data_IF_064868409661
#
_entry.id   IF_064868409661
#
_cell.length_a   1.000
_cell.length_b   1.000
_cell.length_c   1.000
_cell.angle_alpha   90.00
_cell.angle_beta   90.00
_cell.angle_gamma   90.00
#
_symmetry.space_group_name_H-M   'P 1'
#
loop_
_entity.id
_entity.type
_entity.pdbx_description
1 polymer ?
#
# COMPACT_ATOMS: atom_id res chain seq x y z
N UNK A 1 29.08 9.70 -29.67
CA UNK A 1 30.41 9.63 -31.17
C UNK A 1 31.67 10.36 -30.22
N UNK A 2 32.51 9.84 -29.77
CA UNK A 2 33.87 10.55 -29.45
C UNK A 2 34.76 11.48 -30.00
N UNK A 3 34.16 12.32 -30.32
CA UNK A 3 35.52 13.22 -31.60
C UNK A 3 36.38 13.99 -30.71
N UNK A 4 36.12 13.48 -29.11
CA UNK A 4 37.44 14.06 -28.32
C UNK A 4 38.88 13.49 -28.30
N UNK A 5 39.01 12.25 -28.78
CA UNK A 5 40.90 12.08 -28.90
C UNK A 5 41.52 12.23 -30.44
N UNK A 6 40.69 12.85 -31.27
CA UNK A 6 41.32 13.34 -32.68
C UNK A 6 42.26 14.15 -32.51
N UNK A 7 41.61 15.18 -31.39
CA UNK A 7 41.99 16.89 -31.08
C UNK A 7 42.92 17.06 -29.86
N UNK A 8 42.63 16.07 -28.98
CA UNK A 8 43.62 15.66 -27.88
C UNK A 8 45.31 15.90 -28.26
N UNK A 9 45.40 13.94 -29.15
CA UNK A 9 46.42 13.53 -29.08
C UNK A 9 47.64 14.78 -29.88
N UNK A 10 47.31 15.18 -31.00
CA UNK A 10 48.52 16.14 -31.67
C UNK A 10 48.48 17.34 -31.05
N UNK A 11 47.63 17.75 -29.80
CA UNK A 11 47.73 19.23 -28.99
C UNK A 11 49.14 18.56 -27.66
N UNK A 12 48.77 17.46 -27.61
CA UNK A 12 49.72 16.69 -26.51
C UNK A 12 51.11 16.56 -27.24
N UNK A 13 51.02 15.89 -28.24
CA UNK A 13 52.20 15.75 -28.96
C UNK A 13 52.85 17.48 -29.18
N UNK A 14 52.23 18.35 -29.80
CA UNK A 14 52.53 19.74 -30.02
C UNK A 14 53.39 20.31 -28.66
N UNK A 15 52.46 20.13 -27.64
CA UNK A 15 52.68 20.60 -26.59
C UNK A 15 54.42 19.96 -25.83
N UNK A 16 54.33 18.60 -25.53
CA UNK A 16 55.54 18.14 -25.79
C UNK A 16 56.79 18.23 -26.47
N UNK A 17 56.52 18.85 -27.70
CA UNK A 17 57.58 19.14 -28.45
C UNK A 17 58.24 20.72 -28.28
N UNK A 18 57.69 21.62 -27.55
CA UNK A 18 57.54 23.18 -27.46
C UNK A 18 57.98 22.53 -25.84
N UNK A 19 57.55 21.84 -24.96
CA UNK A 19 58.55 21.69 -23.86
C UNK A 19 60.33 21.11 -24.28
N UNK A 20 60.11 20.18 -25.12
CA UNK A 20 61.30 19.76 -25.02
C UNK A 20 62.11 20.98 -25.94
N UNK A 21 61.47 21.81 -26.83
CA UNK A 21 62.24 22.51 -27.25
C UNK A 21 63.11 23.45 -26.36
N UNK A 22 61.92 24.18 -25.35
CA UNK A 22 62.78 24.98 -24.41
C UNK A 22 63.33 24.53 -23.43
N UNK A 23 63.65 23.33 -23.17
CA UNK A 23 64.72 22.59 -22.56
C UNK A 23 65.94 22.53 -22.80
N UNK A 24 65.74 22.51 -24.60
CA UNK A 24 67.01 22.23 -24.97
C UNK A 24 67.63 23.51 -25.49
N UNK A 25 66.91 24.49 -25.49
CA UNK A 25 67.40 25.54 -26.14
C UNK A 25 67.77 26.46 -24.27
N UNK A 26 67.19 26.01 -23.35
CA UNK A 26 67.77 26.74 -22.35
C UNK A 26 69.19 25.94 -22.12
N UNK A 27 69.16 24.56 -21.90
CA UNK A 27 70.63 23.82 -21.62
C UNK A 27 71.53 24.29 -22.90
N UNK A 28 71.35 24.71 -24.18
CA UNK A 28 72.06 25.20 -25.12
C UNK A 28 72.58 26.54 -24.89
N UNK A 29 71.87 27.59 -24.31
CA UNK A 29 72.07 28.95 -23.74
C UNK A 29 73.25 29.03 -22.52
N UNK A 30 73.00 28.20 -21.51
CA UNK A 30 73.64 27.70 -20.33
C UNK A 30 74.87 27.46 -20.62
N UNK A 31 75.30 26.62 -21.93
CA UNK A 31 76.69 26.32 -21.91
C UNK A 31 77.03 27.08 -23.23
N UNK A 32 76.03 28.46 -23.21
CA UNK A 32 76.66 28.94 -24.66
C UNK A 32 76.84 28.78 -26.05
N UNK A 33 76.19 27.62 -26.50
CA UNK A 33 75.67 27.25 -28.00
C UNK A 33 77.35 26.52 -28.22
N UNK A 34 77.83 25.11 -27.18
CA UNK A 34 78.81 24.64 -27.53
C UNK A 34 78.49 23.56 -29.11
N UNK A 35 79.81 23.71 -29.41
CA UNK A 35 80.20 22.36 -31.13
C UNK A 35 79.83 20.97 -30.85
N UNK A 36 80.56 20.79 -29.58
CA UNK A 36 80.07 19.06 -28.50
C UNK A 36 78.93 19.05 -28.35
N UNK A 37 77.34 19.70 -28.66
CA UNK A 37 75.80 19.26 -28.88
C UNK A 37 75.85 18.82 -30.11
N UNK A 38 76.43 18.66 -30.64
CA UNK A 38 76.40 18.78 -32.58
C UNK A 38 75.76 19.43 -33.31
N UNK A 39 75.73 19.34 -34.54
CA UNK A 39 74.90 20.23 -35.18
C UNK A 39 73.67 20.93 -35.15
N UNK A 40 73.49 22.19 -34.84
CA UNK A 40 72.19 22.35 -34.54
C UNK A 40 71.45 22.25 -36.19
N UNK A 41 70.21 22.56 -36.03
CA UNK A 41 69.15 22.41 -37.00
C UNK A 41 69.52 24.15 -38.26
N UNK A 42 69.76 24.95 -37.12
CA UNK A 42 70.11 25.86 -38.08
C UNK A 42 70.69 26.84 -37.28
N UNK A 43 72.65 27.23 -37.98
CA UNK A 43 73.77 27.37 -37.29
C UNK A 43 74.00 29.02 -37.65
N UNK A 44 73.62 29.56 -37.44
CA UNK A 44 73.83 31.76 -37.27
C UNK A 44 74.58 31.98 -36.94
N UNK A 45 76.12 32.03 -37.17
CA UNK A 45 77.19 32.66 -36.32
C UNK A 45 77.38 32.11 -34.75
N UNK A 46 77.01 32.75 -34.00
CA UNK A 46 77.78 32.14 -32.83
C UNK A 46 76.34 31.62 -32.15
N UNK A 47 75.26 31.69 -32.78
CA UNK A 47 73.93 30.96 -31.76
C UNK A 47 73.28 29.83 -32.41
N UNK A 48 73.53 28.84 -32.53
CA UNK A 48 72.81 27.65 -32.72
C UNK A 48 71.62 27.04 -32.11
N UNK A 49 70.61 26.47 -32.81
CA UNK A 49 69.21 26.28 -33.10
C UNK A 49 69.31 24.63 -32.79
N UNK A 50 69.27 24.41 -31.72
CA UNK A 50 69.60 22.70 -31.90
C UNK A 50 67.95 21.99 -32.04
N UNK A 51 68.17 20.56 -32.34
CA UNK A 51 66.75 19.75 -32.34
C UNK A 51 65.44 19.75 -31.39
N UNK A 52 64.43 19.90 -31.10
CA UNK A 52 63.39 19.88 -29.72
C UNK A 52 64.13 18.86 -29.14
N UNK A 53 64.07 17.79 -29.38
CA UNK A 53 64.41 16.34 -29.19
C UNK A 53 65.83 16.19 -28.40
N UNK A 54 67.03 16.84 -28.82
CA UNK A 54 68.08 16.60 -28.44
C UNK A 54 68.50 16.88 -27.34
N UNK A 55 67.76 17.59 -26.25
CA UNK A 55 67.67 17.83 -24.69
C UNK A 55 67.67 15.94 -24.04
N UNK A 56 67.00 15.15 -24.94
CA UNK A 56 66.91 13.52 -24.35
C UNK A 56 68.61 12.76 -24.31
N UNK A 57 68.93 13.38 -25.20
CA UNK A 57 70.44 12.42 -25.61
C UNK A 57 71.33 13.60 -24.83
N UNK A 58 71.28 14.55 -24.49
CA UNK A 58 72.03 15.10 -23.90
C UNK A 58 72.14 15.09 -22.53
N UNK A 59 70.63 14.81 -21.80
CA UNK A 59 70.57 14.69 -20.48
C UNK A 59 71.37 12.94 -19.94
N UNK A 60 70.89 12.53 -21.44
CA UNK A 60 71.50 10.62 -20.92
C UNK A 60 72.92 10.69 -20.80
N UNK A 61 73.93 11.76 -21.52
CA UNK A 61 75.15 11.92 -22.04
C UNK A 61 75.84 12.59 -20.86
N UNK A 62 75.35 13.89 -20.83
CA UNK A 62 75.81 14.81 -19.77
C UNK A 62 75.56 15.54 -18.28
N UNK A 63 74.01 15.13 -18.00
CA UNK A 63 73.36 15.28 -16.86
C UNK A 63 74.23 14.90 -15.50
N UNK A 64 74.97 13.68 -15.57
CA UNK A 64 75.74 12.88 -14.76
C UNK A 64 76.64 14.18 -13.92
N UNK A 65 77.08 14.77 -15.12
CA UNK A 65 78.31 15.98 -14.51
C UNK A 65 77.95 17.20 -14.33
N UNK A 66 76.67 17.73 -14.47
CA UNK A 66 76.19 19.58 -15.11
C UNK A 66 74.26 18.87 -14.20
N UNK A 67 74.32 18.21 -13.29
CA UNK A 67 73.02 17.77 -12.84
C UNK A 67 72.45 19.14 -12.83
N UNK A 68 72.93 19.80 -12.25
CA UNK A 68 71.97 21.41 -11.98
C UNK A 68 71.49 22.50 -13.47
N UNK A 69 72.51 22.47 -13.84
CA UNK A 69 71.64 23.39 -15.45
C UNK A 69 70.49 22.16 -15.75
N UNK A 70 70.18 20.79 -16.09
CA UNK A 70 69.96 19.93 -16.90
C UNK A 70 68.77 19.86 -16.00
N UNK A 71 68.50 19.66 -14.72
CA UNK A 71 67.64 19.88 -13.75
C UNK A 71 67.04 20.79 -14.21
N UNK A 72 67.20 21.55 -13.69
CA UNK A 72 66.39 22.92 -13.77
C UNK A 72 65.51 23.29 -15.14
N UNK A 73 66.57 22.98 -16.10
CA UNK A 73 65.74 22.69 -18.04
C UNK A 73 64.50 22.09 -17.85
N UNK A 74 64.82 20.46 -17.07
CA UNK A 74 63.73 19.71 -17.15
C UNK A 74 62.43 20.20 -16.07
N UNK A 75 63.04 20.66 -15.18
CA UNK A 75 61.80 21.35 -14.35
C UNK A 75 61.13 21.96 -15.12
N UNK A 76 61.64 23.06 -15.73
CA UNK A 76 61.02 23.88 -16.67
C UNK A 76 60.28 23.92 -17.57
N UNK A 77 60.47 22.74 -18.37
CA UNK A 77 60.05 22.03 -19.30
C UNK A 77 58.75 21.60 -19.18
N UNK A 78 59.10 20.70 -17.58
CA UNK A 78 57.91 20.11 -17.32
C UNK A 78 56.98 21.07 -16.44
N UNK A 79 57.02 21.85 -16.07
CA UNK A 79 56.10 23.33 -15.38
C UNK A 79 55.26 23.85 -16.76
N UNK A 80 55.81 23.86 -17.73
CA UNK A 80 55.29 24.57 -19.33
C UNK A 80 54.41 23.50 -19.86
N UNK A 81 54.34 22.49 -19.42
CA UNK A 81 53.77 21.34 -20.15
C UNK A 81 52.18 21.18 -18.94
N UNK A 82 52.46 20.92 -17.62
CA UNK A 82 51.94 21.25 -16.91
C UNK A 82 50.89 21.51 -16.40
N UNK A 83 51.05 23.01 -16.60
CA UNK A 83 50.53 24.19 -16.04
C UNK A 83 49.28 24.36 -16.52
N UNK A 84 49.71 25.03 -17.60
CA UNK A 84 48.61 25.09 -19.27
C UNK A 84 47.35 23.91 -18.86
N UNK A 85 48.30 22.34 -18.51
CA UNK A 85 46.96 21.63 -19.27
C UNK A 85 46.40 21.90 -17.70
N UNK A 86 46.43 21.32 -16.39
CA UNK A 86 45.86 21.63 -15.67
C UNK A 86 44.92 22.80 -15.20
N UNK A 87 45.25 24.16 -15.84
CA UNK A 87 44.66 25.14 -16.14
C UNK A 87 43.22 24.86 -16.98
N UNK A 88 43.46 24.11 -17.97
CA UNK A 88 42.43 23.08 -18.87
C UNK A 88 41.61 22.69 -18.77
N UNK A 89 42.31 21.85 -17.47
CA UNK A 89 41.25 20.53 -17.22
C UNK A 89 40.68 21.43 -15.93
N UNK A 90 40.57 22.67 -15.33
CA UNK A 90 40.14 23.20 -14.18
C UNK A 90 39.10 23.76 -15.08
N UNK A 91 39.42 24.70 -16.18
CA UNK A 91 38.19 25.28 -17.25
C UNK A 91 37.08 24.23 -17.64
N UNK A 92 37.65 23.28 -17.76
CA UNK A 92 36.58 22.21 -18.73
C UNK A 92 35.88 21.38 -17.31
N UNK A 93 36.62 20.92 -16.54
CA UNK A 93 35.78 20.57 -15.40
C UNK A 93 34.81 21.40 -14.76
N UNK A 94 33.44 21.30 -15.45
CA UNK A 94 32.16 21.74 -14.87
C UNK A 94 32.01 20.97 -13.59
N UNK A 95 32.11 21.60 -12.66
CA UNK A 95 31.88 21.21 -11.13
C UNK A 95 30.37 21.01 -11.00
N UNK A 96 29.63 21.87 -11.74
CA UNK A 96 28.10 21.26 -11.45
C UNK A 96 27.54 20.31 -12.23
N UNK A 97 27.74 19.35 -11.42
CA UNK A 97 26.35 18.21 -12.34
C UNK A 97 25.45 18.96 -11.57
N UNK A 98 24.48 19.38 -12.53
CA UNK A 98 23.56 20.20 -12.20
C UNK A 98 22.38 18.72 -12.23
N UNK A 99 21.54 19.04 -10.94
CA UNK A 99 20.92 18.13 -10.42
C UNK A 99 19.99 17.41 -11.85
N UNK A 100 19.92 16.12 -12.37
CA UNK A 100 18.83 16.28 -13.95
C UNK A 100 17.40 16.68 -13.26
N UNK A 101 16.90 17.57 -14.09
CA UNK A 101 15.40 18.49 -14.07
C UNK A 101 14.52 16.94 -13.74
N UNK A 102 13.59 17.34 -12.73
CA UNK A 102 12.59 16.55 -11.90
C UNK A 102 11.88 16.29 -12.99
N UNK A 103 11.29 15.10 -13.42
CA UNK A 103 9.88 15.07 -14.34
C UNK A 103 10.24 14.51 -16.03
N UNK A 104 11.55 14.72 -16.60
CA UNK A 104 12.54 14.31 -17.67
C UNK A 104 11.95 13.00 -18.38
N UNK A 105 12.15 12.12 -17.23
CA UNK A 105 12.22 10.59 -17.11
C UNK A 105 10.96 10.08 -16.16
N UNK A 106 9.99 11.01 -15.66
CA UNK A 106 8.91 10.61 -14.77
C UNK A 106 8.06 9.93 -15.40
N UNK A 107 8.05 9.72 -16.76
CA UNK A 107 6.78 8.94 -17.18
C UNK A 107 7.49 7.39 -17.46
N UNK A 108 6.17 6.37 -17.03
CA UNK A 108 6.55 5.00 -17.57
C UNK A 108 6.71 5.03 -18.47
N UNK A 109 7.60 4.37 -19.46
CA UNK A 109 7.89 3.56 -20.27
C UNK A 109 7.64 2.02 -20.22
N UNK A 110 7.16 1.37 -22.06
CA UNK A 110 6.74 0.01 -21.80
C UNK A 110 7.80 -1.06 -21.06
N UNK A 111 9.04 -1.02 -20.42
CA UNK A 111 9.57 -1.96 -20.00
C UNK A 111 9.58 -1.32 -18.21
N UNK A 112 9.05 -0.05 -18.00
CA UNK A 112 8.70 0.21 -16.80
C UNK A 112 7.30 -0.42 -16.00
N UNK A 113 6.23 -0.18 -17.05
CA UNK A 113 5.06 -0.93 -17.22
C UNK A 113 4.85 -2.63 -16.88
N UNK A 114 5.87 -3.36 -17.98
CA UNK A 114 6.71 -5.04 -17.94
C UNK A 114 7.37 -4.95 -16.31
N UNK A 115 7.88 -4.11 -16.50
CA UNK A 115 8.60 -4.58 -14.75
C UNK A 115 7.92 -4.21 -13.62
N UNK A 116 6.93 -3.65 -13.88
CA UNK A 116 5.59 -3.36 -12.78
C UNK A 116 4.76 -4.33 -13.14
N UNK A 117 4.53 -5.72 -13.26
CA UNK A 117 3.88 -6.64 -14.01
C UNK A 117 2.59 -5.98 -14.27
N UNK A 118 2.00 -4.86 -15.15
CA UNK A 118 1.03 -4.44 -14.88
C UNK A 118 0.65 -4.55 -16.23
N UNK A 119 1.16 -5.62 -17.34
CA UNK A 119 0.55 -5.97 -18.82
C UNK A 119 0.92 -7.33 -18.77
N UNK A 120 0.45 -8.46 -19.18
CA UNK A 120 0.53 -9.73 -18.68
C UNK A 120 0.43 -10.45 -20.65
N UNK A 121 1.43 -11.26 -19.96
CA UNK A 121 2.26 -11.94 -21.47
C UNK A 121 1.08 -12.60 -22.25
N UNK A 122 -0.11 -13.11 -21.80
CA UNK A 122 -0.92 -13.87 -21.41
C UNK A 122 -2.41 -13.81 -22.22
N UNK A 123 -2.29 -11.99 -22.64
CA UNK A 123 -3.62 -11.50 -22.93
C UNK A 123 -4.58 -11.62 -22.30
N UNK A 124 -4.93 -11.84 -20.88
CA UNK A 124 -5.97 -12.14 -19.87
C UNK A 124 -5.74 -10.92 -19.49
N UNK A 125 -7.09 -9.87 -19.26
CA UNK A 125 -7.44 -8.88 -18.35
C UNK A 125 -7.83 -9.38 -17.37
N UNK A 126 -7.31 -9.46 -16.41
CA UNK A 126 -7.63 -9.99 -14.81
C UNK A 126 -7.06 -9.18 -13.98
N UNK A 127 -7.65 -8.72 -12.47
CA UNK A 127 -7.39 -8.32 -11.23
C UNK A 127 -7.87 -6.70 -11.74
N UNK A 128 -7.27 -5.48 -10.64
CA UNK A 128 -7.88 -4.29 -10.92
C UNK A 128 -7.35 -3.53 -11.98
N UNK A 129 -8.58 -3.10 -12.93
CA UNK A 129 -7.65 -2.03 -14.32
C UNK A 129 -7.41 -0.81 -13.68
N UNK A 130 -6.27 -0.68 -14.03
CA UNK A 130 -5.74 0.67 -13.61
C UNK A 130 -5.90 1.66 -15.37
N UNK A 131 -6.03 1.06 -16.16
CA UNK A 131 -6.24 1.88 -17.59
C UNK A 131 -5.72 1.42 -18.71
N UNK A 132 -5.25 2.25 -19.37
CA UNK A 132 -4.72 1.35 -21.27
C UNK A 132 -3.43 2.52 -21.30
N UNK A 133 -2.10 1.40 -21.34
CA UNK A 133 -1.32 2.34 -21.96
C UNK A 133 -0.74 1.56 -23.28
N UNK A 134 -0.51 2.48 -24.31
CA UNK A 134 -0.17 1.73 -25.91
C UNK A 134 -1.18 0.69 -26.18
N UNK A 135 -2.69 0.86 -25.86
CA UNK A 135 -2.90 0.57 -26.41
C UNK A 135 -3.82 -1.07 -25.31
N UNK A 136 -2.55 -0.99 -24.77
CA UNK A 136 -2.25 -2.54 -23.75
C UNK A 136 -3.46 -2.34 -22.35
N UNK A 137 -4.59 -2.92 -21.88
CA UNK A 137 -4.96 -2.49 -20.61
C UNK A 137 -3.91 -2.74 -19.19
N UNK A 138 -3.89 -2.26 -18.13
CA UNK A 138 -3.03 -2.02 -17.08
C UNK A 138 -3.91 -2.64 -16.33
N UNK A 139 -3.37 -4.04 -16.20
CA UNK A 139 -4.01 -4.48 -14.42
C UNK A 139 -3.13 -4.85 -13.17
N UNK A 140 -3.91 -4.93 -12.26
CA UNK A 140 -2.83 -5.03 -10.94
C UNK A 140 -3.70 -5.60 -10.47
N UNK A 141 -2.83 -7.04 -10.29
CA UNK A 141 -3.19 -8.29 -9.29
C UNK A 141 -2.80 -8.67 -7.95
N UNK A 142 -2.43 -7.93 -7.47
CA UNK A 142 -1.33 -7.75 -5.87
C UNK A 142 -2.92 -7.18 -4.63
N UNK A 143 -2.67 -7.54 -3.83
CA UNK A 143 -3.66 -7.48 -2.54
C UNK A 143 -3.88 -6.09 -2.39
N UNK A 144 -2.75 -5.17 -2.33
CA UNK A 144 -2.63 -3.95 -1.64
C UNK A 144 -3.74 -2.83 -2.41
N UNK A 145 -4.31 -2.27 -1.36
CA UNK A 145 -5.82 -1.43 -1.38
C UNK A 145 -4.88 -0.01 -2.56
N UNK A 146 -6.37 0.22 -2.82
CA UNK A 146 -6.15 1.53 -4.09
C UNK A 146 -7.40 2.42 -3.70
N UNK A 147 -7.01 3.56 -4.07
CA UNK A 147 -7.49 4.76 -3.64
C UNK A 147 -7.87 5.70 -5.14
N UNK A 148 -9.09 5.61 -6.00
CA UNK A 148 -9.21 6.48 -7.07
C UNK A 148 -9.70 7.75 -6.97
N UNK A 149 -8.94 8.93 -7.36
CA UNK A 149 -9.29 10.50 -7.31
C UNK A 149 -9.22 10.24 -8.51
N UNK A 150 -10.93 11.49 -8.04
CA UNK A 150 -11.22 12.33 -9.66
C UNK A 150 -12.29 13.10 -9.13
N UNK A 151 -12.72 13.95 -10.34
CA UNK A 151 -14.13 15.14 -10.08
C UNK A 151 -14.97 14.39 -10.33
N UNK A 152 -16.47 14.33 -9.90
CA UNK A 152 -17.62 14.26 -10.66
C UNK A 152 -17.93 14.26 -11.89
N UNK A 153 -18.31 12.95 -12.60
CA UNK A 153 -18.38 12.67 -14.13
C UNK A 153 -16.95 12.60 -14.74
N UNK A 154 -15.66 12.23 -13.91
CA UNK A 154 -14.32 12.01 -14.61
C UNK A 154 -14.65 11.02 -15.44
N UNK A 155 -15.35 10.02 -15.08
CA UNK A 155 -15.02 8.80 -15.56
C UNK A 155 -14.29 7.64 -14.59
N UNK A 156 -14.47 7.71 -13.49
CA UNK A 156 -14.11 7.23 -12.21
C UNK A 156 -14.90 5.55 -12.73
N UNK A 157 -16.19 5.40 -12.79
CA UNK A 157 -17.35 4.34 -12.62
C UNK A 157 -17.07 3.26 -14.12
N UNK A 158 -16.51 4.19 -14.83
CA UNK A 158 -16.71 3.75 -16.64
C UNK A 158 -15.30 3.30 -16.68
N UNK A 159 -14.17 4.10 -16.22
CA UNK A 159 -13.14 3.71 -16.51
C UNK A 159 -12.24 2.64 -16.34
N UNK A 160 -12.29 2.64 -14.85
CA UNK A 160 -12.21 1.81 -13.53
C UNK A 160 -12.50 0.80 -12.83
N UNK A 161 -13.61 1.22 -11.98
CA UNK A 161 -14.56 0.50 -11.61
C UNK A 161 -15.30 -0.93 -12.03
N UNK A 162 -16.05 -0.14 -13.38
CA UNK A 162 -17.00 -1.29 -13.62
C UNK A 162 -16.09 -2.26 -14.61
N UNK A 163 -14.65 -1.62 -15.28
CA UNK A 163 -13.77 -3.06 -15.95
C UNK A 163 -12.93 -3.78 -14.58
N UNK A 164 -12.92 -3.04 -13.66
CA UNK A 164 -12.41 -3.87 -12.66
C UNK A 164 -13.49 -5.20 -12.85
N UNK A 165 -14.58 -4.88 -11.78
CA UNK A 165 -15.51 -5.82 -11.77
C UNK A 165 -15.99 -7.01 -12.78
N UNK A 166 -15.94 -6.35 -13.95
CA UNK A 166 -15.55 -7.56 -15.34
C UNK A 166 -14.29 -8.00 -15.20
N UNK A 167 -13.37 -7.66 -14.88
CA UNK A 167 -11.81 -8.37 -14.91
C UNK A 167 -11.80 -8.98 -13.64
N UNK A 168 -12.10 -8.92 -12.42
CA UNK A 168 -11.74 -9.37 -11.21
C UNK A 168 -11.93 -10.43 -11.44
N UNK A 169 -11.91 -11.84 -10.72
CA UNK A 169 -12.00 -13.22 -10.93
C UNK A 169 -12.39 -14.09 -9.76
N UNK A 170 -12.32 -13.24 -8.97
CA UNK A 170 -12.55 -13.10 -7.48
C UNK A 170 -13.57 -13.13 -7.11
N UNK A 171 -14.03 -13.34 -5.66
CA UNK A 171 -15.62 -12.21 -4.72
C UNK A 171 -15.37 -11.03 -5.07
N UNK A 172 -16.24 -10.12 -5.09
CA UNK A 172 -15.97 -8.56 -4.85
C UNK A 172 -17.19 -8.67 -3.80
N UNK A 173 -17.06 -7.83 -2.51
CA UNK A 173 -18.39 -6.98 -2.00
C UNK A 173 -18.58 -5.43 -2.54
N UNK A 174 -19.14 -5.04 -3.20
CA UNK A 174 -19.40 -3.87 -3.98
C UNK A 174 -20.29 -2.48 -3.15
N UNK A 175 -20.37 -1.56 -2.55
CA UNK A 175 -21.01 -0.75 -2.03
C UNK A 175 -21.47 -0.06 -3.39
N UNK A 176 -22.55 -0.26 -2.92
CA UNK A 176 -23.14 0.79 -4.84
C UNK A 176 -24.27 1.38 -4.70
N UNK A 177 -24.85 2.85 -3.97
CA UNK A 177 -25.30 3.35 -3.42
C UNK A 177 -26.37 3.98 -4.73
N UNK A 178 -25.83 4.16 -5.84
CA UNK A 178 -26.41 4.11 -7.16
C UNK A 178 -26.91 2.93 -7.69
N UNK A 179 -26.80 1.84 -7.28
CA UNK A 179 -27.06 0.71 -8.37
C UNK A 179 -26.40 0.63 -9.86
N UNK A 180 -25.60 1.29 -10.36
CA UNK A 180 -25.42 1.40 -11.69
C UNK A 180 -24.67 0.28 -11.70
N UNK A 181 -23.95 0.02 -10.98
CA UNK A 181 -22.32 -1.06 -10.91
C UNK A 181 -23.47 -2.64 -11.08
N UNK A 182 -24.18 -2.85 -10.16
CA UNK A 182 -25.25 -4.27 -10.20
C UNK A 182 -26.12 -4.17 -11.46
N UNK A 183 -26.61 -3.29 -12.08
CA UNK A 183 -26.88 -3.23 -13.77
C UNK A 183 -25.97 -3.31 -14.55
N UNK A 184 -24.96 -2.34 -14.61
CA UNK A 184 -23.98 -2.84 -15.44
C UNK A 184 -23.41 -4.44 -16.07
N UNK A 185 -22.63 -4.66 -14.74
CA UNK A 185 -21.76 -6.07 -14.14
C UNK A 185 -22.55 -6.81 -13.79
N UNK A 186 -23.29 -7.13 -13.15
CA UNK A 186 -23.93 -8.22 -12.48
C UNK A 186 -24.33 -9.69 -13.63
N UNK A 187 -24.92 -9.54 -14.59
CA UNK A 187 -25.24 -10.29 -15.63
C UNK A 187 -23.71 -11.15 -16.08
N UNK A 188 -23.08 -10.27 -16.25
CA UNK A 188 -21.49 -10.59 -16.65
C UNK A 188 -20.94 -11.70 -15.46
N UNK A 189 -20.79 -11.16 -14.30
CA UNK A 189 -20.56 -12.08 -13.10
C UNK A 189 -21.43 -13.08 -12.88
N UNK A 190 -22.70 -13.05 -13.07
CA UNK A 190 -23.22 -14.15 -12.84
C UNK A 190 -22.81 -15.77 -13.78
N UNK A 191 -21.93 -15.28 -15.07
CA UNK A 191 -22.02 -16.45 -16.10
C UNK A 191 -20.11 -17.36 -15.19
N UNK A 192 -19.84 -16.64 -13.88
CA UNK A 192 -18.46 -17.08 -13.26
C UNK A 192 -18.66 -17.47 -11.84
N UNK A 193 -19.89 -16.62 -10.96
CA UNK A 193 -19.70 -16.66 -9.72
C UNK A 193 -21.11 -16.08 -9.24
N UNK A 194 -21.64 -16.61 -8.65
CA UNK A 194 -23.06 -16.07 -7.52
C UNK A 194 -23.43 -14.49 -7.23
N UNK A 195 -24.22 -14.07 -7.08
CA UNK A 195 -23.82 -12.55 -7.46
C UNK A 195 -25.51 -12.33 -6.44
N UNK A 196 -25.53 -11.89 -5.75
CA UNK A 196 -26.57 -11.42 -4.69
C UNK A 196 -26.50 -10.02 -4.52
N UNK A 197 -27.98 -9.34 -4.50
CA UNK A 197 -28.44 -7.76 -4.61
C UNK A 197 -29.01 -7.81 -3.36
N UNK A 198 -28.32 -7.18 -2.28
CA UNK A 198 -29.07 -6.51 -1.50
C UNK A 198 -29.19 -5.40 -1.09
N UNK A 199 -30.58 -4.61 -1.20
CA UNK A 199 -30.55 -3.25 -1.02
C UNK A 199 -31.94 -3.62 0.23
N UNK A 200 -31.64 -2.81 1.63
CA UNK A 200 -32.57 -3.20 2.16
C UNK A 200 -33.71 -2.26 2.11
N UNK A 201 -33.78 -0.99 0.94
CA UNK A 201 -34.88 -0.64 0.60
C UNK A 201 -35.69 -1.03 -1.05
N UNK A 202 -35.56 -2.01 -1.17
CA UNK A 202 -36.26 -2.94 -2.51
C UNK A 202 -36.71 -3.82 -2.18
N UNK A 203 -38.14 -4.43 -2.46
CA UNK A 203 -38.44 -5.53 -2.39
C UNK A 203 -37.97 -6.82 -2.78
N UNK A 204 -37.28 -6.63 -4.23
CA UNK A 204 -36.55 -7.52 -4.64
C UNK A 204 -35.12 -8.13 -3.94
N UNK A 205 -35.11 -7.72 -3.29
CA UNK A 205 -33.49 -7.77 -2.47
C UNK A 205 -33.49 -9.04 -2.01
N UNK A 206 -32.41 -9.59 -2.27
CA UNK A 206 -31.94 -11.13 -1.30
C UNK A 206 -32.08 -10.26 0.08
N UNK A 207 -32.34 -11.64 1.12
CA UNK A 207 -32.11 -11.74 2.65
C UNK A 207 -30.77 -11.89 3.11
N UNK A 208 -30.72 -11.30 4.06
CA UNK A 208 -28.85 -11.11 4.76
C UNK A 208 -29.56 -11.39 6.21
N UNK A 209 -29.76 -12.04 7.14
CA UNK A 209 -30.05 -11.83 8.54
C UNK A 209 -28.68 -11.90 9.06
N UNK A 210 -27.92 -10.67 10.63
CA UNK A 210 -26.72 -10.77 10.59
C UNK A 210 -26.46 -11.18 11.91
N UNK A 211 -27.62 -11.71 12.44
CA UNK A 211 -27.76 -12.91 13.39
C UNK A 211 -27.24 -14.08 13.24
N UNK A 212 -27.39 -14.44 12.07
CA UNK A 212 -27.27 -15.60 11.71
C UNK A 212 -25.64 -16.03 11.50
N UNK A 213 -24.97 -15.05 11.48
CA UNK A 213 -23.45 -14.91 11.90
C UNK A 213 -22.82 -15.47 12.55
N UNK A 214 -23.89 -15.48 13.61
CA UNK A 214 -23.20 -15.02 15.02
C UNK A 214 -22.80 -17.23 15.67
N UNK A 215 -21.58 -17.79 15.75
CA UNK A 215 -21.38 -18.76 16.13
C UNK A 215 -21.32 -19.12 17.56
N UNK A 216 -22.75 -19.63 18.04
CA UNK A 216 -23.36 -20.17 19.50
C UNK A 216 -22.26 -21.22 19.63
N UNK A 217 -21.82 -20.71 21.48
CA UNK A 217 -20.71 -21.80 22.15
C UNK A 217 -19.65 -20.77 22.26
N UNK A 218 -18.44 -21.08 22.15
CA UNK A 218 -16.96 -20.42 22.61
C UNK A 218 -16.97 -18.66 22.56
N UNK A 219 -17.38 -18.64 20.85
CA UNK A 219 -16.75 -16.96 20.20
C UNK A 219 -18.21 -16.60 20.63
N UNK A 220 -19.78 -17.11 20.61
CA UNK A 220 -20.88 -15.93 20.73
C UNK A 220 -21.11 -14.90 21.11
N UNK A 221 -20.40 -14.39 22.41
CA UNK A 221 -20.39 -13.07 23.48
C UNK A 221 -19.73 -12.17 22.10
N UNK A 222 -17.97 -12.33 21.74
CA UNK A 222 -17.47 -11.88 20.89
C UNK A 222 -18.38 -11.37 19.38
N UNK A 223 -19.04 -12.40 18.87
CA UNK A 223 -19.32 -12.58 17.56
C UNK A 223 -20.67 -11.50 17.97
N UNK A 224 -21.62 -11.20 19.06
CA UNK A 224 -22.80 -10.45 19.12
C UNK A 224 -21.72 -9.26 19.53
N UNK A 225 -21.15 -8.96 20.32
CA UNK A 225 -20.58 -7.73 20.96
C UNK A 225 -20.14 -6.52 19.66
N UNK A 226 -19.60 -7.60 18.45
CA UNK A 226 -19.13 -7.10 17.06
C UNK A 226 -20.36 -6.42 16.87
N UNK A 227 -21.29 -7.15 16.41
CA UNK A 227 -22.93 -7.02 15.78
C UNK A 227 -23.34 -5.41 16.34
N UNK A 228 -23.30 -5.72 17.99
CA UNK A 228 -23.88 -4.43 19.28
C UNK A 228 -23.30 -3.12 18.47
N UNK A 229 -21.59 -3.48 18.82
CA UNK A 229 -21.04 -2.51 18.50
C UNK A 229 -21.35 -1.41 16.97
N UNK A 230 -21.87 -2.25 16.26
CA UNK A 230 -22.12 -1.69 14.72
C UNK A 230 -23.02 -1.23 14.77
N UNK A 231 -24.51 -1.84 15.74
CA UNK A 231 -25.56 -1.58 15.96
C UNK A 231 -25.82 0.54 16.94
N UNK A 232 -24.78 0.13 17.79
CA UNK A 232 -24.93 1.26 18.94
C UNK A 232 -24.01 2.74 18.59
N UNK A 233 -22.65 2.13 17.72
CA UNK A 233 -22.44 3.31 16.98
C UNK A 233 -22.04 2.98 15.51
N UNK A 234 -22.57 2.80 14.52
CA UNK A 234 -22.68 2.77 13.19
C UNK A 234 -21.91 3.44 12.40
N UNK A 235 -21.39 4.60 12.44
CA UNK A 235 -20.46 5.61 12.27
C UNK A 235 -18.67 5.51 12.94
N UNK A 236 -18.68 4.37 13.97
CA UNK A 236 -17.55 4.45 14.61
C UNK A 236 -17.19 6.24 15.26
N UNK A 237 -17.79 6.57 15.52
CA UNK A 237 -17.95 8.00 15.70
C UNK A 237 -17.13 7.99 17.55
N UNK A 238 -17.68 7.33 18.62
CA UNK A 238 -16.98 6.83 19.74
C UNK A 238 -16.00 6.76 19.80
N UNK A 239 -15.51 5.86 18.77
CA UNK A 239 -14.10 5.21 18.79
C UNK A 239 -13.76 4.49 20.15
N UNK A 240 -14.54 3.53 20.47
CA UNK A 240 -14.66 2.81 21.87
C UNK A 240 -15.01 3.78 23.40
N UNK A 241 -14.92 5.15 23.05
CA UNK A 241 -15.67 6.04 24.09
C UNK A 241 -17.24 6.18 24.31
N UNK A 242 -17.86 4.81 24.56
CA UNK A 242 -18.94 5.07 24.94
C UNK A 242 -19.19 5.52 26.37
N UNK A 243 -19.99 6.17 26.29
CA UNK A 243 -20.47 6.84 27.72
C UNK A 243 -21.46 5.71 28.56
N UNK A 244 -21.78 5.97 29.97
CA UNK A 244 -22.66 5.09 30.34
C UNK A 244 -23.82 4.29 30.12
N UNK A 245 -24.54 5.03 29.32
CA UNK A 245 -25.74 4.88 28.77
C UNK A 245 -25.75 3.88 27.70
N UNK A 246 -24.34 3.81 26.28
CA UNK A 246 -24.04 3.19 25.60
C UNK A 246 -23.61 2.00 25.86
N UNK A 247 -22.53 2.12 27.15
CA UNK A 247 -21.85 0.73 27.70
C UNK A 247 -23.09 -0.27 28.21
N UNK A 248 -24.28 0.57 29.45
CA UNK A 248 -25.84 -0.38 29.75
C UNK A 248 -26.12 -1.10 28.39
N UNK A 249 -26.40 -0.15 27.47
CA UNK A 249 -27.03 -0.47 26.55
C UNK A 249 -26.71 -1.83 25.67
N UNK A 250 -25.36 -1.47 25.61
CA UNK A 250 -23.99 -3.17 24.69
C UNK A 250 -24.32 -4.28 25.32
N UNK A 251 -24.31 -3.84 27.01
CA UNK A 251 -24.30 -5.37 27.90
C UNK A 251 -25.70 -5.51 27.49
N UNK A 252 -27.10 -4.97 27.93
CA UNK A 252 -28.41 -5.46 27.70
C UNK A 252 -28.42 -6.23 26.36
N UNK A 253 -28.00 -5.22 25.03
CA UNK A 253 -28.58 -5.86 23.70
C UNK A 253 -27.77 -7.51 23.78
N UNK A 254 -26.83 -7.55 24.27
CA UNK A 254 -25.44 -8.80 24.01
C UNK A 254 -26.86 -9.80 24.69
N UNK A 255 -27.22 -9.79 25.69
CA UNK A 255 -28.07 -10.37 26.67
C UNK A 255 -29.06 -10.85 25.63
N UNK A 256 -30.12 -9.75 25.53
CA UNK A 256 -31.31 -9.89 24.88
C UNK A 256 -31.30 -10.61 23.52
N UNK A 257 -29.82 -10.35 22.45
CA UNK A 257 -29.64 -11.06 21.30
C UNK A 257 -29.56 -12.33 21.67
N UNK A 258 -28.75 -12.75 22.37
CA UNK A 258 -28.59 -14.07 23.06
C UNK A 258 -29.82 -14.93 23.19
N UNK A 259 -30.34 -14.39 24.36
CA UNK A 259 -32.42 -14.84 24.46
C UNK A 259 -33.02 -15.38 23.08
N UNK A 260 -32.85 -14.15 22.31
CA UNK A 260 -33.74 -14.35 20.93
C UNK A 260 -32.84 -15.20 20.25
N UNK A 261 -31.80 -15.74 20.04
CA UNK A 261 -30.69 -16.84 19.28
C UNK A 261 -31.01 -18.17 19.99
N UNK A 262 -31.41 -18.76 21.43
CA UNK A 262 -31.12 -19.38 21.75
C UNK A 262 -32.92 -20.00 22.42
N UNK A 263 -33.57 -18.97 22.37
CA UNK A 263 -35.79 -19.02 22.95
C UNK A 263 -36.81 -19.31 21.98
N UNK A 264 -35.93 -18.34 20.29
CA UNK A 264 -37.24 -17.73 19.68
C UNK A 264 -37.28 -18.92 18.35
N UNK A 265 -38.12 -19.18 18.27
CA UNK A 265 -38.21 -20.01 16.44
C UNK A 265 -37.37 -19.35 15.76
N UNK A 266 -36.59 -19.98 14.53
CA UNK A 266 -35.81 -19.93 13.89
C UNK A 266 -36.28 -18.38 13.09
N UNK A 267 -37.32 -18.12 12.53
CA UNK A 267 -37.82 -17.33 11.83
C UNK A 267 -38.21 -16.11 12.16
N UNK A 268 -37.74 -16.22 13.71
CA UNK A 268 -37.98 -15.00 14.83
C UNK A 268 -36.81 -14.48 15.12
N UNK A 269 -35.40 -15.27 14.93
CA UNK A 269 -34.34 -15.33 15.07
C UNK A 269 -33.73 -13.82 14.53
N UNK A 270 -34.07 -13.00 14.44
CA UNK A 270 -33.79 -11.53 14.30
C UNK A 270 -33.83 -10.51 14.86
N UNK A 271 -33.11 -9.12 14.23
CA UNK A 271 -33.15 -8.09 14.73
C UNK A 271 -34.93 -7.45 14.89
N UNK A 272 -35.00 -7.78 14.45
CA UNK A 272 -37.19 -6.63 14.78
C UNK A 272 -37.55 -7.85 15.58
N UNK A 273 -37.32 -8.96 15.57
CA UNK A 273 -37.80 -9.67 17.32
C UNK A 273 -37.30 -8.88 18.37
N UNK A 274 -36.04 -9.03 18.14
CA UNK A 274 -35.14 -7.93 19.68
C UNK A 274 -35.88 -6.83 19.60
N UNK A 275 -36.45 -6.05 18.26
CA UNK A 275 -37.24 -4.54 18.71
C UNK A 275 -38.15 -4.67 19.41
N UNK A 276 -39.35 -6.01 18.69
CA UNK A 276 -40.04 -6.31 20.19
C UNK A 276 -40.58 -6.45 21.32
N UNK A 277 -39.19 -7.20 21.46
CA UNK A 277 -39.57 -7.51 23.21
C UNK A 277 -37.93 -6.68 23.84
N UNK A 278 -38.46 -5.33 23.44
CA UNK A 278 -38.20 -4.41 23.53
C UNK A 278 -39.35 -3.43 24.08
N UNK A 279 -40.19 -3.97 23.39
CA UNK A 279 -41.35 -2.90 23.83
C UNK A 279 -42.31 -3.10 25.47
N UNK A 280 -42.13 -4.18 25.94
CA UNK A 280 -42.84 -4.53 26.92
C UNK A 280 -41.54 -5.58 27.62
N UNK A 281 -40.76 -4.66 28.50
CA UNK A 281 -39.61 -5.30 29.18
C UNK A 281 -39.52 -6.48 30.09
N UNK A 282 -40.94 -6.20 30.98
CA UNK A 282 -41.20 -7.27 32.23
C UNK A 282 -41.31 -8.70 31.88
N UNK A 283 -42.19 -8.88 30.99
CA UNK A 283 -42.50 -10.48 30.35
C UNK A 283 -41.20 -10.87 29.82
N UNK A 284 -39.96 -10.41 28.92
CA UNK A 284 -38.92 -9.83 28.16
C UNK A 284 -38.27 -10.79 29.40
N UNK A 285 -37.79 -10.08 30.03
CA UNK A 285 -36.76 -10.19 31.53
C UNK A 285 -37.27 -11.35 32.53
N UNK A 286 -38.08 -11.65 32.81
CA UNK A 286 -39.00 -12.81 33.15
C UNK A 286 -38.07 -14.11 32.68
N UNK A 287 -38.76 -14.23 31.00
CA UNK A 287 -38.66 -15.29 30.31
C UNK A 287 -37.08 -15.46 29.89
N UNK A 288 -35.82 -14.09 30.17
CA UNK A 288 -34.20 -14.11 29.99
C UNK A 288 -33.47 -15.11 31.67
N UNK A 289 -34.48 -14.50 32.69
CA UNK A 289 -34.29 -15.04 33.94
C UNK A 289 -34.46 -16.80 33.87
N UNK A 290 -35.89 -17.46 33.27
CA UNK A 290 -36.51 -18.40 33.71
C UNK A 290 -36.22 -19.26 32.29
N UNK A 291 -36.14 -19.12 31.49
CA UNK A 291 -35.40 -20.03 29.97
C UNK A 291 -33.97 -20.81 30.23
N UNK A 292 -34.26 -22.21 29.79
CA UNK A 292 -33.10 -22.47 29.82
C UNK A 292 -32.28 -22.50 28.29
N UNK A 293 -31.29 -21.98 27.81
CA UNK A 293 -31.12 -21.40 27.25
C UNK A 293 -30.33 -22.86 26.09
N UNK A 294 -29.12 -22.97 26.90
CA UNK A 294 -28.21 -24.18 26.41
C UNK A 294 -27.99 -25.21 27.47
N UNK A 295 -26.66 -26.40 26.94
CA UNK A 295 -26.50 -26.76 27.91
C UNK A 295 -25.12 -26.37 28.07
N UNK A 296 -24.78 -26.60 29.79
CA UNK A 296 -23.38 -25.73 30.50
C UNK A 296 -22.15 -26.63 29.87
N UNK A 297 -21.62 -25.32 28.82
CA UNK A 297 -19.98 -25.65 28.91
C UNK A 297 -19.04 -26.54 29.77
N UNK A 298 -18.59 -27.49 29.31
CA UNK A 298 -17.19 -28.20 30.29
C UNK A 298 -15.98 -28.07 29.75
N UNK A 299 -15.34 -27.43 29.31
CA UNK A 299 -14.14 -27.65 28.30
C UNK A 299 -12.83 -29.08 29.01
N UNK A 300 -13.52 -29.21 30.36
CA UNK A 300 -12.61 -30.40 30.95
C UNK A 300 -13.37 -31.99 30.87
N UNK A 301 -14.64 -31.36 30.30
CA UNK A 301 -15.59 -33.00 30.21
C UNK A 301 -15.58 -34.13 29.00
N UNK A 302 -15.47 -35.15 28.44
CA UNK A 302 -15.78 -35.75 27.58
C UNK A 302 -17.12 -35.11 26.74
N UNK A 303 -16.43 -34.69 25.81
CA UNK A 303 -17.51 -34.20 24.36
C UNK A 303 -18.27 -32.20 25.34
N UNK A 304 -17.30 -32.21 25.92
CA UNK A 304 -17.13 -30.06 25.94
C UNK A 304 -18.47 -30.23 27.04
N UNK A 305 -19.54 -30.54 27.64
CA UNK A 305 -21.06 -30.01 28.44
C UNK A 305 -20.48 -30.91 30.13
N UNK A 306 -21.22 -30.15 30.63
CA UNK A 306 -20.88 -30.80 31.74
C UNK A 306 -22.31 -31.43 32.05
N UNK A 307 -22.52 -32.79 32.72
CA UNK A 307 -23.22 -33.84 32.95
C UNK A 307 -23.81 -33.91 34.49
N UNK A 308 -25.06 -34.16 34.88
CA UNK A 308 -25.32 -33.87 35.93
C UNK A 308 -25.48 -35.62 36.66
N UNK A 309 -25.25 -35.73 37.76
CA UNK A 309 -25.58 -37.09 38.48
C UNK A 309 -25.77 -37.93 37.13
N UNK A 310 -27.15 -38.04 37.11
CA UNK A 310 -27.53 -38.72 35.75
C UNK A 310 -27.21 -39.49 33.97
N UNK A 311 -25.62 -38.25 34.20
CA UNK A 311 -25.11 -38.14 32.89
C UNK A 311 -25.80 -37.75 31.96
N UNK A 312 -26.75 -37.14 32.35
CA UNK A 312 -27.10 -35.62 31.16
C UNK A 312 -26.55 -34.28 31.08
N UNK A 313 -26.34 -33.99 29.92
CA UNK A 313 -25.94 -32.79 30.03
C UNK A 313 -26.96 -31.75 31.08
N UNK A 314 -26.40 -30.68 31.78
CA UNK A 314 -27.08 -29.72 32.43
C UNK A 314 -27.66 -28.49 31.41
N UNK A 315 -29.25 -28.69 31.28
CA UNK A 315 -29.50 -27.41 31.31
C UNK A 315 -29.26 -25.93 31.72
N UNK A 316 -29.03 -25.20 31.26
CA UNK A 316 -28.84 -24.05 32.12
C UNK A 316 -29.55 -22.58 31.72
N UNK A 317 -29.60 -21.60 32.24
CA UNK A 317 -29.76 -20.20 32.45
C UNK A 317 -28.62 -20.03 31.45
N UNK A 318 -28.21 -19.12 30.23
CA UNK A 318 -27.32 -18.55 29.83
C UNK A 318 -26.49 -17.89 30.49
N UNK A 319 -25.84 -17.54 31.41
CA UNK A 319 -25.12 -16.83 32.71
C UNK A 319 -24.79 -15.63 32.02
N UNK A 320 -24.37 -14.99 30.79
CA UNK A 320 -24.80 -13.59 30.28
C UNK A 320 -25.66 -13.05 30.35
N UNK A 321 -27.16 -14.10 29.84
CA UNK A 321 -28.32 -13.66 29.55
C UNK A 321 -29.21 -13.36 30.90
N UNK A 322 -28.94 -14.31 32.32
CA UNK A 322 -28.97 -13.94 33.44
C UNK A 322 -28.71 -12.68 33.85
N UNK A 323 -27.20 -12.34 33.73
CA UNK A 323 -26.69 -11.10 34.57
C UNK A 323 -27.37 -9.77 33.58
N UNK A 324 -27.34 -9.91 32.43
CA UNK A 324 -27.87 -8.84 31.69
C UNK A 324 -29.64 -8.49 31.89
N UNK A 325 -30.22 -9.57 32.09
CA UNK A 325 -31.52 -9.13 32.69
C UNK A 325 -31.68 -8.58 34.04
N UNK A 326 -30.79 -9.45 34.82
CA UNK A 326 -30.58 -8.92 36.41
C UNK A 326 -29.91 -7.92 36.52
N UNK A 327 -29.33 -7.33 36.02
CA UNK A 327 -28.36 -5.86 35.73
C UNK A 327 -30.01 -4.89 35.58
N UNK A 328 -30.11 -4.81 34.64
CA UNK A 328 -31.68 -3.89 33.73
C UNK A 328 -32.76 -3.86 34.58
N UNK A 329 -33.13 -5.21 35.63
CA UNK A 329 -33.80 -5.39 35.93
C UNK A 329 -33.68 -4.53 37.77
N UNK A 330 -32.58 -4.65 37.84
CA UNK A 330 -32.14 -3.85 39.31
C UNK A 330 -32.00 -2.36 39.13
N UNK A 331 -32.19 -2.01 37.86
CA UNK A 331 -31.70 -0.46 37.72
C UNK A 331 -33.18 0.00 38.10
N UNK A 332 -33.18 1.45 39.01
CA UNK A 332 -34.04 2.26 38.76
C UNK A 332 -34.54 2.66 37.86
N UNK A 333 -35.86 3.15 37.75
CA UNK A 333 -37.11 3.29 36.77
C UNK A 333 -36.31 4.02 35.63
N UNK A 334 -35.95 5.39 36.11
CA UNK A 334 -35.33 6.59 35.12
C UNK A 334 -34.70 5.88 34.34
N UNK A 335 -32.97 5.16 35.34
CA UNK A 335 -32.00 4.86 34.40
C UNK A 335 -32.59 3.68 33.42
N UNK A 336 -33.43 2.71 33.70
CA UNK A 336 -33.67 1.69 33.24
C UNK A 336 -34.55 2.32 31.57
N UNK A 337 -35.53 3.12 31.80
CA UNK A 337 -35.96 3.95 30.84
C UNK A 337 -35.08 4.43 29.70
N UNK A 338 -34.24 5.17 30.26
CA UNK A 338 -32.67 5.77 29.58
C UNK A 338 -32.24 4.65 29.09
N UNK A 339 -31.72 3.54 29.36
CA UNK A 339 -31.04 2.08 28.30
C UNK A 339 -31.93 1.45 27.79
N UNK A 340 -32.60 1.80 27.98
CA UNK A 340 -34.13 0.82 26.23
C UNK A 340 -34.51 1.91 25.58
N UNK A 341 -34.56 3.08 25.77
CA UNK A 341 -34.68 4.18 24.24
C UNK A 341 -33.33 4.06 24.09
N UNK A 342 -32.33 4.27 24.30
CA UNK A 342 -31.22 3.82 23.73
C UNK A 342 -31.11 2.57 22.78
N UNK A 343 -31.67 1.54 23.29
CA UNK A 343 -31.90 0.05 22.67
C UNK A 343 -32.26 0.58 21.44
N UNK A 344 -33.57 1.02 21.69
CA UNK A 344 -34.69 1.27 20.65
C UNK A 344 -34.46 2.01 19.64
N UNK A 345 -33.13 3.15 20.01
CA UNK A 345 -32.52 4.24 19.11
C UNK A 345 -31.88 3.59 17.94
N UNK A 346 -31.61 2.32 18.50
CA UNK A 346 -30.62 2.04 17.96
C UNK A 346 -30.88 0.96 17.05
N UNK A 347 -32.70 0.59 17.14
CA UNK A 347 -32.91 -0.55 16.42
C UNK A 347 -34.02 0.51 15.24
N UNK A 348 -33.87 1.57 15.08
CA UNK A 348 -34.93 2.48 14.56
C UNK A 348 -35.49 2.00 13.22
N UNK A 349 -34.44 1.89 12.61
CA UNK A 349 -34.33 0.90 10.67
C UNK A 349 -35.54 0.06 11.08
N UNK A 350 -35.90 -0.83 11.61
CA UNK A 350 -36.35 -1.61 11.41
C UNK A 350 -37.78 -1.60 12.32
N UNK A 351 -38.03 -0.28 12.38
CA UNK A 351 -39.53 -0.18 11.92
C UNK A 351 -39.97 -0.05 10.66
N UNK A 352 -39.15 0.07 9.09
CA UNK A 352 -39.37 -0.24 8.25
C UNK A 352 -39.24 -1.61 8.07
N UNK A 353 -40.77 -2.25 7.35
CA UNK A 353 -41.40 -3.28 6.87
C UNK A 353 -40.20 -3.89 5.81
N UNK A 354 -39.58 -3.10 4.82
CA UNK A 354 -38.80 -3.34 3.91
C UNK A 354 -37.32 -3.96 4.19
N UNK A 355 -36.63 -3.53 5.42
CA UNK A 355 -35.49 -3.64 6.26
C UNK A 355 -35.75 -5.01 7.31
N UNK A 356 -36.70 -4.51 7.75
CA UNK A 356 -37.59 -6.20 8.82
C UNK A 356 -37.30 -7.12 7.78
N UNK A 357 -37.68 -7.29 6.52
CA UNK A 357 -37.85 -8.57 5.11
C UNK A 357 -36.75 -9.08 5.05
N UNK A 358 -35.52 -7.81 4.67
CA UNK A 358 -34.23 -7.83 4.22
C UNK A 358 -33.46 -8.54 4.94
N UNK A 359 -33.58 -8.67 6.26
CA UNK A 359 -32.60 -8.98 8.09
C UNK A 359 -33.72 -10.34 8.21
N UNK A 360 -34.81 -10.29 7.93
CA UNK A 360 -35.00 -11.32 8.90
C UNK A 360 -35.10 -12.73 8.77
N UNK A 361 -34.22 -13.59 7.42
CA UNK A 361 -33.48 -14.69 7.26
C UNK A 361 -32.39 -14.31 6.64
N UNK A 362 -31.51 -15.53 6.06
CA UNK A 362 -30.07 -15.20 5.39
C UNK A 362 -30.91 -16.17 4.05
N UNK A 363 -30.30 -16.17 2.91
CA UNK A 363 -30.43 -16.19 2.09
C UNK A 363 -29.19 -17.08 1.29
N UNK A 364 -27.91 -16.38 2.13
CA UNK A 364 -26.49 -16.48 2.43
C UNK A 364 -25.53 -16.18 3.36
N UNK A 365 -24.88 -16.36 3.59
CA UNK A 365 -23.76 -16.57 4.77
C UNK A 365 -22.52 -15.57 4.06
N UNK A 366 -21.75 -14.45 4.70
CA UNK A 366 -20.86 -13.98 4.34
C UNK A 366 -19.55 -14.99 3.94
N UNK A 367 -19.70 -16.44 4.45
CA UNK A 367 -18.60 -16.97 4.42
C UNK A 367 -19.12 -17.80 2.74
N UNK A 368 -20.27 -17.80 2.35
CA UNK A 368 -19.68 -17.99 0.46
C UNK A 368 -19.71 -16.94 -0.05
N UNK A 369 -19.00 -15.85 0.44
CA UNK A 369 -18.45 -15.25 -0.39
C UNK A 369 -16.78 -15.34 -0.05
N UNK A 370 -16.07 -15.55 0.78
CA UNK A 370 -15.03 -15.48 1.17
C UNK A 370 -14.64 -18.04 0.33
N UNK A 371 -15.19 -18.26 0.29
CA UNK A 371 -14.63 -19.89 0.18
C UNK A 371 -14.98 -20.63 -1.05
N UNK A 372 -15.65 -19.73 -1.46
CA UNK A 372 -15.84 -20.40 -2.78
C UNK A 372 -15.20 -19.85 -3.94
#
# INVERSE_FOLDING_TARGET
MNARPKIILPLVAASVLIALSIATQIVAHDFHYPREFGHGLLDVGRLRIYAPWAFVGWYGRFAAHYQQAFDMAAMIALAAVFVPSMLLIGLTKSTRRAPREFGKEAWATEAHVRKAKLVHGDGQISGRVLGRFNGKYLTYRGVEHAIIVGASRSGKGAGHVVPTLIAWPQSAFVYDRKGELWHITADHRKTFSHVFYFAPTDPNTVRWNPLFEVRKGPMEIADIQNVVGILVDPLGRKAGDLNFWDQSATDFFTAIILHVLYSEEDTKKNLAQVRRLLINIDPTLHAMKHTKHRHRPDLHAPGGLARGKDGKPIAEVHPEILLGATALDSMDERVKSNVLATCRASLSLWADPLVEYATSWSDFSIGDLVCA
#
